data_IF_569213526004
#
_entry.id   IF_569213526004
#
_cell.length_a   1.000
_cell.length_b   1.000
_cell.length_c   1.000
_cell.angle_alpha   90.00
_cell.angle_beta   90.00
_cell.angle_gamma   90.00
#
_symmetry.space_group_name_H-M   'P 1'
#
loop_
_entity.id
_entity.type
_entity.pdbx_description
1 polymer ?
#
# COMPACT_ATOMS: atom_id res chain seq x y z
N UNK A 1 3.46 -14.17 6.35
CA UNK A 1 4.02 -12.44 6.30
C UNK A 1 4.21 -12.09 5.29
N UNK A 2 3.80 -11.13 5.48
CA UNK A 2 3.71 -9.77 4.67
C UNK A 2 4.54 -9.07 3.87
N UNK A 3 5.10 -9.48 2.48
CA UNK A 3 6.15 -8.59 1.85
C UNK A 3 6.00 -7.30 1.54
N UNK A 4 4.74 -6.78 2.05
CA UNK A 4 4.72 -5.13 2.06
C UNK A 4 4.82 -4.31 3.11
N UNK A 5 5.51 -3.28 3.05
CA UNK A 5 6.02 -2.52 3.97
C UNK A 5 5.89 -1.03 3.73
N UNK A 6 6.09 -0.56 5.33
CA UNK A 6 5.70 0.84 4.90
C UNK A 6 6.53 2.15 4.18
N UNK A 7 5.74 2.52 3.25
CA UNK A 7 6.56 3.29 1.53
C UNK A 7 6.92 2.67 0.63
N UNK A 8 6.28 1.44 0.66
CA UNK A 8 6.14 0.56 -0.55
C UNK A 8 5.06 1.12 -1.53
N UNK A 9 5.33 1.78 -2.70
CA UNK A 9 4.64 1.74 -3.81
C UNK A 9 3.76 0.50 -4.31
N UNK A 10 2.47 0.10 -4.04
CA UNK A 10 1.53 -0.56 -4.53
C UNK A 10 0.81 -0.37 -5.83
N UNK A 11 -0.14 -0.96 -6.13
CA UNK A 11 -1.18 -0.44 -7.35
C UNK A 11 -2.48 -2.01 -6.89
N UNK A 12 -3.23 -0.61 -6.55
CA UNK A 12 -4.76 -1.75 -5.84
C UNK A 12 -5.39 -2.53 -7.51
N UNK A 13 -5.37 -3.94 -7.46
CA UNK A 13 -5.90 -4.83 -7.75
C UNK A 13 -7.02 -5.44 -8.43
N UNK A 14 -8.14 -4.81 -7.47
CA UNK A 14 -9.38 -4.84 -7.11
C UNK A 14 -10.38 -4.34 -6.50
N UNK A 15 -11.77 -3.94 -6.87
CA UNK A 15 -12.35 -3.35 -6.53
C UNK A 15 -12.92 -1.70 -7.07
N UNK A 16 -13.38 -1.15 -6.53
CA UNK A 16 -13.62 0.07 -6.74
C UNK A 16 -12.35 1.32 -6.75
N UNK A 17 -11.36 0.90 -6.51
CA UNK A 17 -10.00 1.60 -7.20
C UNK A 17 -9.07 0.93 -7.75
N UNK A 18 -9.46 -0.17 -8.60
CA UNK A 18 -8.44 -0.91 -8.94
C UNK A 18 -8.02 -0.23 -10.33
N UNK A 19 -6.77 -0.56 -10.24
CA UNK A 19 -5.27 0.04 -10.81
C UNK A 19 -5.10 1.51 -10.38
N UNK A 20 -5.42 1.72 -9.65
CA UNK A 20 -4.92 3.10 -8.70
C UNK A 20 -3.56 2.62 -7.86
N UNK A 21 -2.37 3.29 -8.26
CA UNK A 21 -1.70 2.89 -7.20
C UNK A 21 -1.12 4.26 -6.58
N UNK A 22 -0.30 3.52 -5.25
CA UNK A 22 0.19 4.79 -3.83
C UNK A 22 1.03 4.37 -2.88
N UNK A 23 1.37 4.98 -2.59
CA UNK A 23 2.14 4.95 -1.20
C UNK A 23 1.77 4.26 -0.17
N UNK A 24 2.18 3.15 1.03
CA UNK A 24 1.59 2.47 1.66
C UNK A 24 2.46 3.56 3.11
N UNK A 25 1.09 3.47 3.85
CA UNK A 25 1.42 4.78 4.58
C UNK A 25 1.33 3.57 6.55
N UNK A 26 0.87 2.45 5.93
CA UNK A 26 1.34 1.83 7.21
C UNK A 26 0.40 0.18 7.23
N UNK A 27 0.60 -0.84 7.76
CA UNK A 27 1.02 -2.04 7.96
C UNK A 27 0.31 -2.63 9.00
N UNK A 28 -1.01 -3.36 8.93
CA UNK A 28 -1.16 -3.95 10.01
C UNK A 28 -1.05 -5.53 9.74
N UNK A 29 0.25 -6.55 10.15
CA UNK A 29 0.44 -7.82 9.65
C UNK A 29 -0.28 -8.71 10.00
N UNK A 30 -1.16 -8.27 11.36
CA UNK A 30 -2.05 -9.08 12.09
C UNK A 30 -3.68 -9.71 11.72
N UNK A 31 -3.85 -8.22 10.82
CA UNK A 31 -5.11 -8.33 10.46
C UNK A 31 -4.88 -8.57 8.84
N UNK A 32 -3.85 -8.70 8.12
CA UNK A 32 -3.39 -9.09 7.16
C UNK A 32 -3.84 -7.84 5.88
N UNK A 33 -3.47 -6.43 6.74
CA UNK A 33 -4.49 -5.36 6.02
C UNK A 33 -3.15 -4.05 5.79
N UNK A 34 -3.34 -3.04 4.48
CA UNK A 34 -3.11 -2.05 4.30
C UNK A 34 -3.49 -0.52 4.00
N UNK A 35 -2.57 0.08 4.52
CA UNK A 35 -3.38 1.44 4.20
C UNK A 35 -2.77 2.05 3.18
N UNK A 36 -3.26 2.62 1.41
CA UNK A 36 -2.58 3.07 0.64
C UNK A 36 -2.90 4.64 1.02
N UNK A 37 -2.07 5.40 0.24
CA UNK A 37 -1.99 7.02 0.30
C UNK A 37 -2.97 7.23 -1.28
N UNK A 38 -4.30 7.93 -0.82
CA UNK A 38 -5.13 8.15 -1.82
C UNK A 38 -6.42 7.25 -1.85
N UNK A 39 -6.35 6.34 -1.59
CA UNK A 39 -6.77 4.72 -1.66
C UNK A 39 -8.10 4.84 -0.70
N UNK A 40 -8.99 3.86 -1.18
CA UNK A 40 -9.84 3.59 -0.59
C UNK A 40 -10.70 4.31 0.63
N UNK A 41 -10.23 5.98 0.04
CA UNK A 41 -11.19 7.06 0.98
C UNK A 41 -12.33 7.26 1.11
N UNK A 42 -12.88 7.35 2.21
CA UNK A 42 -14.23 7.41 2.81
C UNK A 42 -14.19 8.96 3.05
N UNK A 43 -15.07 9.39 2.93
CA UNK A 43 -16.10 10.56 3.22
C UNK A 43 -16.74 10.51 4.91
N UNK A 44 -16.09 11.35 6.06
CA UNK A 44 -16.86 11.22 7.15
C UNK A 44 -17.80 12.62 7.46
N UNK A 45 -18.96 12.26 7.89
CA UNK A 45 -19.76 13.39 8.19
C UNK A 45 -18.79 13.38 9.80
N UNK A 46 -18.73 15.01 10.61
CA UNK A 46 -18.29 14.49 11.97
C UNK A 46 -18.88 15.42 12.06
N UNK A 47 -19.78 15.48 13.76
CA UNK A 47 -20.75 16.29 14.70
C UNK A 47 -19.60 17.27 15.20
N UNK A 48 -20.45 18.73 15.20
CA UNK A 48 -19.40 19.83 15.54
C UNK A 48 -19.60 19.56 17.19
N UNK A 49 -18.31 20.44 17.41
CA UNK A 49 -18.18 20.11 19.25
C UNK A 49 -18.46 21.51 19.24
N UNK A 50 -18.31 21.73 20.87
CA UNK A 50 -17.67 23.05 21.29
C UNK A 50 -16.58 23.56 20.87
N UNK A 51 -16.20 24.68 20.18
CA UNK A 51 -14.88 25.04 19.82
C UNK A 51 -14.09 24.13 18.77
N UNK A 52 -14.80 23.47 18.12
CA UNK A 52 -14.68 22.77 16.73
C UNK A 52 -16.27 22.13 15.72
N UNK A 53 -15.95 23.16 15.04
CA UNK A 53 -17.58 22.98 13.76
C UNK A 53 -16.76 21.76 13.40
N UNK A 54 -18.35 20.77 12.81
CA UNK A 54 -18.59 19.83 12.36
C UNK A 54 -18.52 20.30 10.74
N UNK A 55 -17.99 18.97 10.19
CA UNK A 55 -17.37 18.95 8.47
C UNK A 55 -17.43 17.51 7.92
N UNK A 56 -16.76 17.28 6.76
CA UNK A 56 -16.48 16.16 5.84
C UNK A 56 -15.25 15.99 6.04
N UNK A 57 -14.82 14.94 6.44
CA UNK A 57 -13.39 14.32 6.74
C UNK A 57 -13.05 13.33 5.78
N UNK A 58 -12.38 13.49 4.85
CA UNK A 58 -11.82 12.46 3.85
C UNK A 58 -10.50 11.70 4.66
N UNK A 59 -10.67 10.33 4.73
CA UNK A 59 -10.07 9.37 5.74
C UNK A 59 -9.43 8.18 4.39
N UNK A 60 -8.46 7.73 4.40
CA UNK A 60 -8.17 6.30 4.24
C UNK A 60 -7.76 5.34 4.84
N UNK A 61 -8.82 3.96 4.07
CA UNK A 61 -9.39 3.24 4.96
C UNK A 61 -8.36 1.88 4.66
N UNK A 62 -8.26 0.71 5.45
CA UNK A 62 -7.37 -0.40 5.53
C UNK A 62 -7.54 -1.09 4.02
N UNK A 63 -7.06 -1.59 3.47
CA UNK A 63 -7.67 -2.85 2.43
C UNK A 63 -6.68 -4.09 2.78
N UNK A 64 -7.40 -5.22 2.21
CA UNK A 64 -7.08 -6.27 2.49
C UNK A 64 -5.78 -6.16 1.29
N UNK A 65 -4.41 -6.71 2.21
CA UNK A 65 -2.60 -7.35 1.18
C UNK A 65 -2.67 -7.91 -0.13
N UNK A 66 -4.03 -8.66 0.45
CA UNK A 66 -4.45 -9.82 -1.16
C UNK A 66 -4.75 -8.75 -2.05
N UNK A 67 -5.59 -7.34 -2.14
CA UNK A 67 -5.71 -6.83 -3.08
C UNK A 67 -5.27 -5.56 -3.66
N UNK A 68 -3.72 -5.60 -3.27
CA UNK A 68 -2.99 -4.94 -4.02
C UNK A 68 -1.55 -5.97 -4.13
N UNK A 69 -0.76 -5.32 -5.26
CA UNK A 69 0.54 -5.61 -5.46
C UNK A 69 1.45 -4.83 -5.38
N UNK A 70 2.72 -5.42 -5.54
CA UNK A 70 4.43 -4.40 -5.42
C UNK A 70 3.92 -4.08 -7.21
N UNK A 71 4.53 -2.68 -7.24
CA UNK A 71 5.24 -2.21 -8.47
C UNK A 71 6.39 -2.46 -9.01
N UNK A 72 6.75 -3.40 -10.07
CA UNK A 72 7.77 -3.33 -10.47
C UNK A 72 8.74 -1.76 -11.05
N UNK A 73 9.61 -1.60 -10.44
CA UNK A 73 10.32 -0.57 -10.06
C UNK A 73 10.74 0.24 -12.07
N UNK A 74 11.22 -1.32 -12.41
CA UNK A 74 11.64 -1.18 -13.54
C UNK A 74 10.26 -0.82 -15.10
N UNK A 75 9.24 -1.13 -14.70
CA UNK A 75 8.02 -0.67 -15.78
C UNK A 75 6.79 -0.28 -15.04
N UNK A 76 6.71 -0.44 -13.71
CA UNK A 76 5.31 0.05 -13.34
C UNK A 76 4.38 -0.64 -13.34
N UNK A 77 4.62 -1.66 -13.39
CA UNK A 77 3.59 -2.91 -13.48
C UNK A 77 3.56 -3.52 -12.40
N UNK A 78 2.20 -4.16 -12.33
CA UNK A 78 2.19 -5.57 -11.18
C UNK A 78 3.45 -6.53 -11.25
N UNK A 79 3.77 -6.46 -9.99
CA UNK A 79 5.00 -8.00 -9.84
C UNK A 79 4.69 -8.67 -8.80
N UNK A 80 5.11 -9.76 -8.45
CA UNK A 80 5.02 -10.80 -7.18
C UNK A 80 6.91 -10.35 -6.70
N UNK A 81 6.69 -10.24 -5.49
CA UNK A 81 8.02 -9.95 -4.70
C UNK A 81 8.76 -11.19 -4.34
N UNK A 82 10.01 -11.77 -4.32
CA UNK A 82 10.52 -12.62 -3.85
C UNK A 82 11.77 -12.04 -3.11
N UNK A 83 12.72 -12.88 -2.34
CA UNK A 83 14.14 -12.39 -1.50
C UNK A 83 15.10 -12.78 -1.88
N UNK A 84 16.25 -12.07 -1.87
CA UNK A 84 17.53 -12.74 -2.65
C UNK A 84 17.98 -12.09 -1.22
N UNK A 85 19.46 -12.16 -1.50
CA UNK A 85 20.84 -12.47 -0.74
C UNK A 85 21.62 -11.60 -1.24
N UNK A 86 21.99 -9.94 -1.38
CA UNK A 86 22.70 -9.37 -1.64
C UNK A 86 24.39 -8.75 -0.76
N UNK A 87 25.15 -8.88 -0.67
CA UNK A 87 26.19 -8.70 0.14
C UNK A 87 25.80 -9.06 1.64
N UNK A 88 25.56 -9.83 1.67
CA UNK A 88 24.86 -10.85 3.06
C UNK A 88 23.46 -10.23 3.86
N UNK A 89 23.00 -9.15 2.91
CA UNK A 89 21.33 -8.75 3.36
C UNK A 89 20.25 -9.38 3.03
N UNK A 90 19.54 -9.58 2.87
CA UNK A 90 17.70 -10.35 2.02
C UNK A 90 17.39 -8.92 1.69
N UNK A 91 17.22 -8.96 0.75
CA UNK A 91 16.50 -8.11 -0.21
C UNK A 91 15.38 -8.35 -0.52
N UNK A 92 14.31 -7.15 -0.73
CA UNK A 92 12.98 -8.15 -1.84
C UNK A 92 13.58 -7.24 -3.38
N UNK A 93 13.28 -8.31 -4.45
CA UNK A 93 13.06 -8.05 -5.39
C UNK A 93 12.23 -8.46 -6.31
N UNK A 94 11.83 -7.38 -6.98
CA UNK A 94 10.50 -7.84 -8.05
C UNK A 94 10.67 -9.11 -9.02
N UNK A 95 9.73 -10.13 -9.22
CA UNK A 95 10.19 -11.21 -9.94
C UNK A 95 10.00 -11.26 -11.45
N UNK A 96 9.22 -10.10 -11.58
CA UNK A 96 8.95 -9.94 -13.33
C UNK A 96 10.20 -9.31 -14.03
N UNK A 97 10.95 -8.67 -13.64
CA UNK A 97 12.13 -8.29 -14.20
C UNK A 97 13.24 -8.73 -13.36
N UNK A 98 13.19 -8.87 -11.99
CA UNK A 98 14.89 -8.82 -11.34
C UNK A 98 14.99 -7.75 -10.70
N UNK A 99 14.57 -6.71 -10.93
CA UNK A 99 15.09 -5.44 -10.24
C UNK A 99 14.88 -5.54 -8.95
N UNK A 100 15.75 -5.06 -7.86
CA UNK A 100 15.72 -4.69 -6.69
C UNK A 100 14.52 -3.57 -6.05
N UNK A 101 13.46 -4.31 -4.85
CA UNK A 101 12.74 -3.28 -4.56
C UNK A 101 13.47 -2.35 -3.14
N UNK A 102 14.24 -3.13 -2.76
CA UNK A 102 15.39 -2.88 -1.62
C UNK A 102 16.71 -2.45 -1.73
N UNK A 103 16.95 -0.95 -1.86
CA UNK A 103 18.33 -0.76 -1.97
C UNK A 103 19.15 -0.34 -0.54
#
# INVERSE_FOLDING_TARGET
>A
MLKIRKDDTVVVLTGRDKGKSGKVLKVMPKEGRVVVQGVNVAKRHTRGRPGQPGGIVEKELALSASNVAHLDPKDNKPTRVGFRVVDGKKVRFAKRSGELIDR
#
